data_IF_806974465124
#
_entry.id   IF_806974465124
#
_cell.length_a   1.000
_cell.length_b   1.000
_cell.length_c   1.000
_cell.angle_alpha   90.00
_cell.angle_beta   90.00
_cell.angle_gamma   90.00
#
_symmetry.space_group_name_H-M   'P 1'
#
loop_
_entity.id
_entity.type
_entity.pdbx_description
1 polymer ?
#
# COMPACT_ATOMS: atom_id res chain seq x y z
N UNK A 1 5.53 20.04 5.01
CA UNK A 1 5.64 20.80 3.28
C UNK A 1 7.06 21.12 3.77
N UNK A 2 8.49 20.72 3.17
CA UNK A 2 9.74 21.25 2.92
C UNK A 2 10.66 20.02 2.41
N UNK A 3 10.84 18.99 1.61
CA UNK A 3 11.49 19.00 0.75
C UNK A 3 10.95 18.27 -1.05
N UNK A 4 12.15 18.35 -1.46
CA UNK A 4 11.76 17.89 -2.29
C UNK A 4 11.74 15.91 -2.68
N UNK A 5 10.37 15.20 -3.30
CA UNK A 5 10.60 14.07 -2.83
C UNK A 5 11.61 13.16 -3.53
N UNK A 6 11.69 11.90 -2.65
CA UNK A 6 12.61 10.97 -2.79
C UNK A 6 12.35 10.19 -3.80
N UNK A 7 13.22 9.34 -5.28
CA UNK A 7 12.85 8.52 -5.49
C UNK A 7 12.60 7.16 -4.55
N UNK A 8 11.25 6.60 -4.62
CA UNK A 8 10.88 5.08 -4.00
C UNK A 8 11.55 4.32 -5.26
N UNK A 9 12.01 3.26 -5.00
CA UNK A 9 12.49 2.44 -5.88
C UNK A 9 11.42 1.27 -5.72
N UNK A 10 11.10 0.51 -6.73
CA UNK A 10 9.50 -0.49 -6.49
C UNK A 10 10.61 -1.29 -7.84
N UNK A 11 11.16 -2.72 -7.64
CA UNK A 11 11.38 -3.27 -8.70
C UNK A 11 10.00 -3.78 -9.59
N UNK A 12 10.40 -4.24 -10.98
CA UNK A 12 9.02 -4.85 -11.89
C UNK A 12 8.99 -6.43 -11.04
N UNK A 13 7.48 -6.67 -11.10
CA UNK A 13 6.77 -7.89 -9.97
C UNK A 13 6.06 -8.78 -11.21
N UNK A 14 6.55 -8.57 -12.86
CA UNK A 14 5.90 -9.32 -13.82
C UNK A 14 6.57 -10.30 -13.69
N UNK A 15 7.53 -10.61 -13.24
CA UNK A 15 8.35 -12.01 -13.59
C UNK A 15 7.73 -12.94 -12.23
N UNK A 16 8.08 -12.26 -10.59
CA UNK A 16 6.96 -12.55 -9.60
C UNK A 16 5.62 -13.02 -9.77
N UNK A 17 4.70 -12.37 -10.29
CA UNK A 17 3.42 -12.53 -10.64
C UNK A 17 3.24 -13.63 -11.26
N UNK A 18 4.32 -13.96 -12.59
CA UNK A 18 4.22 -14.84 -13.77
C UNK A 18 3.19 -14.46 -14.69
N UNK A 19 2.94 -15.42 -15.13
CA UNK A 19 2.53 -15.88 -16.76
C UNK A 19 0.78 -15.32 -16.56
N UNK A 20 0.20 -14.21 -17.27
CA UNK A 20 -0.72 -13.45 -17.89
C UNK A 20 -0.86 -12.15 -17.05
N UNK A 21 0.17 -11.57 -16.04
CA UNK A 21 0.51 -10.34 -15.70
C UNK A 21 1.09 -9.52 -15.95
N UNK A 22 0.66 -8.32 -16.62
CA UNK A 22 1.08 -6.86 -17.28
C UNK A 22 1.12 -5.77 -16.27
N UNK A 23 1.87 -5.04 -16.27
CA UNK A 23 2.24 -3.86 -15.60
C UNK A 23 1.01 -2.99 -16.63
N UNK A 24 0.31 -2.44 -15.90
CA UNK A 24 -0.64 -1.17 -17.12
C UNK A 24 -0.59 0.38 -16.58
N UNK A 25 -0.09 0.25 -15.21
CA UNK A 25 0.46 2.38 -14.66
C UNK A 25 1.44 1.72 -13.31
N UNK A 26 2.51 2.53 -13.83
CA UNK A 26 3.56 3.14 -12.78
C UNK A 26 3.45 4.68 -12.37
N UNK A 27 3.61 5.37 -11.21
CA UNK A 27 3.47 6.41 -11.41
C UNK A 27 3.63 6.65 -9.95
N UNK A 28 4.07 8.23 -9.21
CA UNK A 28 3.87 8.34 -7.95
C UNK A 28 2.44 9.17 -7.49
N UNK A 29 1.83 8.76 -6.40
CA UNK A 29 0.96 9.13 -6.26
C UNK A 29 0.44 10.37 -5.38
N UNK A 30 1.53 10.81 -4.60
CA UNK A 30 1.98 12.21 -4.04
C UNK A 30 1.61 12.56 -3.21
N UNK A 31 1.80 13.32 -2.11
CA UNK A 31 1.55 13.90 -0.98
C UNK A 31 0.03 14.65 -1.28
N UNK A 32 -0.12 15.23 -1.90
CA UNK A 32 -1.65 15.80 -1.92
C UNK A 32 -2.64 14.45 -2.72
N UNK A 33 -2.38 13.83 -3.40
CA UNK A 33 -3.44 12.73 -3.98
C UNK A 33 -3.51 11.38 -2.73
N UNK A 34 -2.32 11.08 -2.01
CA UNK A 34 -2.58 10.42 -0.49
C UNK A 34 -3.46 10.89 0.43
N UNK A 35 -3.33 12.41 0.28
CA UNK A 35 -4.47 12.95 1.54
C UNK A 35 -5.92 12.31 1.10
N UNK A 36 -6.40 12.75 -0.19
CA UNK A 36 -7.17 12.73 -1.01
C UNK A 36 -7.99 11.42 -0.82
N UNK A 37 -6.79 10.31 -1.11
CA UNK A 37 -7.55 9.17 -1.09
C UNK A 37 -7.94 8.52 0.35
N UNK A 38 -7.16 9.04 1.18
CA UNK A 38 -7.40 8.95 3.29
C UNK A 38 -8.75 9.68 3.06
N UNK A 39 -9.28 10.69 2.84
CA UNK A 39 -10.57 11.49 2.92
C UNK A 39 -11.60 10.75 2.43
N UNK A 40 -11.35 9.39 1.96
CA UNK A 40 -12.59 8.73 1.51
C UNK A 40 -12.87 7.66 2.48
N UNK A 41 -12.28 7.90 3.62
CA UNK A 41 -12.54 6.82 4.91
C UNK A 41 -12.27 7.39 5.75
N UNK A 42 -11.62 8.42 6.18
CA UNK A 42 -11.39 9.27 6.95
C UNK A 42 -11.47 10.97 7.21
N UNK A 43 -11.50 11.63 8.66
CA UNK A 43 -12.10 12.78 8.13
C UNK A 43 -10.64 13.74 7.91
N UNK A 44 -10.90 15.13 7.17
CA UNK A 44 -9.85 16.00 6.46
C UNK A 44 -8.89 15.90 7.92
N UNK A 45 -9.43 16.12 8.33
CA UNK A 45 -7.73 16.42 9.35
C UNK A 45 -6.78 15.59 9.69
N UNK A 46 -7.61 14.09 10.23
CA UNK A 46 -6.84 12.69 9.93
C UNK A 46 -6.07 12.22 8.97
N UNK A 47 -6.54 12.97 7.53
CA UNK A 47 -5.78 12.82 6.26
C UNK A 47 -4.60 13.48 6.16
N UNK A 48 -5.38 14.93 6.33
CA UNK A 48 -3.73 15.71 6.22
C UNK A 48 -2.72 15.54 7.31
N UNK A 49 -2.84 15.25 8.24
CA UNK A 49 -2.15 15.13 9.25
C UNK A 49 -1.52 13.49 8.81
N UNK A 50 -1.70 12.51 8.42
CA UNK A 50 -1.23 10.97 8.22
C UNK A 50 -0.67 11.56 6.45
N UNK A 51 -0.94 12.50 5.58
CA UNK A 51 0.11 12.63 4.48
C UNK A 51 1.01 13.65 4.44
N UNK A 52 1.37 14.22 6.29
CA UNK A 52 1.98 15.78 5.99
C UNK A 52 3.30 15.26 5.83
N UNK A 53 3.71 13.89 6.80
CA UNK A 53 5.26 13.51 6.45
C UNK A 53 5.74 12.92 5.40
N UNK A 54 5.04 12.60 4.19
CA UNK A 54 4.95 12.13 2.85
C UNK A 54 6.30 12.50 2.40
N UNK A 55 7.49 11.58 2.41
CA UNK A 55 9.07 12.10 2.06
C UNK A 55 9.38 11.65 0.09
N UNK A 56 8.22 10.78 -0.27
CA UNK A 56 8.28 9.78 -1.70
C UNK A 56 7.48 8.64 -1.73
N UNK A 57 6.94 8.23 -3.00
CA UNK A 57 5.87 6.88 -3.19
C UNK A 57 7.00 6.79 -4.45
N UNK A 58 5.92 5.21 -4.41
CA UNK A 58 5.97 4.86 -6.31
C UNK A 58 5.09 3.75 -6.12
N UNK A 59 3.89 3.71 -6.69
CA UNK A 59 3.05 2.57 -7.12
C UNK A 59 3.55 1.81 -8.17
N UNK A 60 2.87 0.95 -8.75
CA UNK A 60 2.99 0.17 -9.82
C UNK A 60 1.06 -1.25 -9.80
N UNK A 61 0.55 -0.84 -11.13
CA UNK A 61 -0.31 -1.72 -10.95
C UNK A 61 -0.41 -2.82 -12.39
N UNK A 62 -0.59 -3.70 -12.09
CA UNK A 62 -0.69 -4.89 -12.93
C UNK A 62 -2.01 -5.53 -13.09
N UNK A 63 -2.45 -5.88 -13.97
CA UNK A 63 -3.71 -6.86 -14.45
C UNK A 63 -3.25 -7.85 -15.07
N UNK A 64 -4.68 -8.77 -14.64
CA UNK A 64 -4.03 -10.22 -15.26
C UNK A 64 -5.31 -10.22 -16.48
N UNK A 65 -4.95 -10.22 -17.34
CA UNK A 65 -6.11 -10.57 -18.56
C UNK A 65 -7.23 -11.77 -19.20
N UNK A 66 -6.60 -13.23 -17.96
CA UNK A 66 -7.27 -14.21 -18.25
C UNK A 66 -8.25 -14.66 -17.30
N UNK A 67 -8.13 -13.64 -16.22
CA UNK A 67 -8.60 -13.68 -14.34
C UNK A 67 -9.36 -12.31 -14.25
N UNK A 68 -9.33 -11.39 -15.12
CA UNK A 68 -9.95 -10.15 -14.62
C UNK A 68 -9.53 -9.52 -13.15
N UNK A 69 -8.54 -9.59 -12.83
CA UNK A 69 -7.72 -9.57 -11.49
C UNK A 69 -6.80 -8.33 -11.59
N UNK A 70 -6.31 -7.23 -10.14
CA UNK A 70 -5.73 -6.56 -10.17
C UNK A 70 -4.57 -6.67 -9.11
N UNK A 71 -3.49 -6.36 -9.09
CA UNK A 71 -2.70 -6.26 -8.09
C UNK A 71 -2.07 -4.52 -8.32
N UNK A 72 -2.53 -4.17 -6.92
CA UNK A 72 -1.84 -2.54 -6.81
C UNK A 72 -0.42 -3.00 -5.43
N UNK A 73 0.21 -2.63 -5.87
CA UNK A 73 1.54 -2.20 -4.82
C UNK A 73 2.05 -0.91 -4.67
N UNK A 74 1.71 0.17 -3.37
CA UNK A 74 1.92 1.43 -3.27
C UNK A 74 2.98 1.44 -2.10
N UNK A 75 4.49 1.54 -2.11
CA UNK A 75 5.75 1.55 -1.53
C UNK A 75 5.56 3.30 -1.13
N UNK A 76 5.62 3.48 -0.08
CA UNK A 76 5.87 5.28 0.32
C UNK A 76 6.74 5.42 1.52
N UNK A 77 7.84 6.06 1.55
CA UNK A 77 8.48 6.31 2.50
C UNK A 77 8.35 8.06 2.98
N UNK A 78 8.72 7.89 4.73
CA UNK A 78 8.41 9.08 5.35
C UNK A 78 9.15 9.47 5.63
N UNK A 79 9.11 11.17 5.89
CA UNK A 79 10.02 11.85 6.26
C UNK A 79 11.07 11.45 7.95
N UNK A 80 9.88 10.94 8.96
CA UNK A 80 10.30 10.61 10.19
C UNK A 80 9.27 9.38 10.55
N UNK A 81 10.09 8.60 11.42
CA UNK A 81 9.65 7.67 12.00
C UNK A 81 7.96 8.11 12.15
N UNK A 82 8.08 9.01 12.91
CA UNK A 82 6.61 9.94 13.56
C UNK A 82 5.62 9.58 12.86
N UNK A 83 5.74 10.49 11.42
CA UNK A 83 4.68 10.68 10.37
C UNK A 83 4.91 8.94 9.73
N UNK A 84 5.45 7.94 9.62
CA UNK A 84 5.03 6.43 9.62
C UNK A 84 4.01 6.07 10.29
N UNK A 85 4.37 6.08 11.47
CA UNK A 85 3.15 5.79 12.74
C UNK A 85 2.00 6.54 12.51
N UNK A 86 2.15 8.03 12.15
CA UNK A 86 0.64 8.50 11.90
C UNK A 86 -0.06 8.02 10.64
N UNK A 87 0.89 7.85 10.05
CA UNK A 87 -0.13 7.30 8.63
C UNK A 87 -0.83 5.88 8.57
N UNK A 88 -0.01 4.77 9.57
CA UNK A 88 -0.22 3.68 9.57
C UNK A 88 -1.69 3.64 10.86
N UNK A 89 -1.91 4.62 11.95
CA UNK A 89 -2.70 4.84 12.75
C UNK A 89 -3.96 5.27 11.81
N UNK A 90 -3.74 6.10 10.80
CA UNK A 90 -4.79 6.71 10.09
C UNK A 90 -5.36 5.55 9.02
N UNK A 91 -4.66 4.68 8.50
CA UNK A 91 -4.86 3.57 7.42
C UNK A 91 -5.14 2.56 8.06
N UNK A 92 -5.21 2.11 9.36
CA UNK A 92 -6.08 1.28 10.20
C UNK A 92 -7.45 1.91 10.36
N UNK A 93 -7.96 3.24 10.52
CA UNK A 93 -9.13 3.99 10.81
C UNK A 93 -9.56 3.84 9.26
N UNK A 94 -8.67 4.32 8.26
CA UNK A 94 -9.77 4.18 6.66
C UNK A 94 -9.68 2.42 6.88
N UNK A 95 -8.97 1.75 6.58
CA UNK A 95 -9.49 0.36 6.73
C UNK A 95 -10.74 -0.45 7.26
N UNK A 96 -10.88 -0.04 8.43
CA UNK A 96 -12.12 -0.09 9.80
C UNK A 96 -13.31 0.74 8.69
N UNK A 97 -13.33 1.76 8.63
CA UNK A 97 -14.04 2.34 7.58
C UNK A 97 -14.63 1.54 5.56
N UNK A 98 -13.79 1.41 5.37
CA UNK A 98 -13.62 0.68 3.68
C UNK A 98 -13.92 -0.71 3.75
N UNK A 99 -13.76 -1.37 4.71
CA UNK A 99 -13.64 -2.64 4.67
C UNK A 99 -14.11 -3.54 5.80
N UNK A 100 -14.80 -2.54 6.51
CA UNK A 100 -15.59 -2.75 8.08
C UNK A 100 -14.98 -4.51 8.83
N UNK A 101 -15.78 -5.40 9.21
CA UNK A 101 -15.38 -6.36 10.19
C UNK A 101 -14.48 -7.45 8.96
N UNK A 102 -13.62 -7.00 7.66
CA UNK A 102 -13.33 -8.41 7.23
C UNK A 102 -11.56 -8.49 7.47
N UNK A 103 -11.26 -8.08 9.01
CA UNK A 103 -9.92 -8.20 9.20
C UNK A 103 -9.42 -10.20 8.76
N UNK A 104 -8.30 -9.81 8.78
CA UNK A 104 -7.29 -11.06 8.80
C UNK A 104 -6.58 -10.99 9.11
N UNK A 105 -6.79 -11.58 10.91
CA UNK A 105 -5.98 -11.38 11.87
C UNK A 105 -4.90 -12.69 11.78
N UNK A 106 -3.59 -12.34 11.87
CA UNK A 106 -2.27 -12.83 11.65
C UNK A 106 -2.12 -13.17 10.99
N UNK A 107 -2.31 -12.76 9.53
CA UNK A 107 -2.08 -12.69 8.21
C UNK A 107 -0.88 -13.89 7.38
N UNK A 108 0.18 -12.70 8.17
CA UNK A 108 1.65 -13.05 8.12
C UNK A 108 2.60 -12.52 8.38
N UNK A 109 3.62 -12.88 9.17
CA UNK A 109 4.38 -12.01 10.34
C UNK A 109 5.05 -10.48 10.44
N UNK A 110 5.16 -10.43 8.78
CA UNK A 110 5.34 -8.96 8.46
C UNK A 110 3.85 -7.43 8.29
N UNK A 111 3.10 -8.60 8.11
CA UNK A 111 1.92 -7.61 7.83
C UNK A 111 1.33 -6.70 8.84
N UNK A 112 1.31 -5.44 9.04
CA UNK A 112 0.79 -4.68 10.19
C UNK A 112 -0.45 -4.71 10.18
N UNK A 113 -1.34 -4.71 9.28
CA UNK A 113 -2.93 -5.32 8.93
C UNK A 113 -3.60 -5.81 7.55
N UNK A 114 -4.61 -6.69 7.49
CA UNK A 114 -4.96 -7.21 6.33
C UNK A 114 -6.29 -6.98 6.33
N UNK A 115 -6.73 -6.71 5.10
CA UNK A 115 -8.42 -6.85 5.21
C UNK A 115 -9.15 -7.69 4.33
N UNK A 116 -9.74 -8.94 4.02
CA UNK A 116 -10.27 -9.32 3.01
C UNK A 116 -11.70 -8.84 2.94
N UNK A 117 -11.72 -7.59 1.42
CA UNK A 117 -13.08 -7.57 1.35
C UNK A 117 -13.67 -8.83 -0.42
N UNK A 118 -14.64 -8.53 -0.74
CA UNK A 118 -15.23 -9.54 -2.01
C UNK A 118 -13.98 -9.15 -2.88
N UNK A 119 -13.80 -10.52 -3.03
CA UNK A 119 -12.75 -10.72 -4.42
C UNK A 119 -10.80 -10.01 -4.63
N UNK A 120 -10.71 -9.22 -3.28
CA UNK A 120 -9.17 -9.15 -3.02
C UNK A 120 -8.84 -9.27 -1.04
N UNK A 121 -7.70 -8.99 -1.26
CA UNK A 121 -6.71 -8.62 -0.14
C UNK A 121 -6.24 -7.42 -0.01
N UNK A 122 -6.41 -6.82 0.91
CA UNK A 122 -5.31 -5.49 1.15
C UNK A 122 -4.91 -5.33 2.50
N UNK A 123 -3.25 -5.15 2.73
CA UNK A 123 -2.67 -5.66 3.53
C UNK A 123 -1.44 -4.40 3.59
N UNK A 124 -1.31 -3.62 4.44
CA UNK A 124 -0.94 -2.61 4.77
C UNK A 124 0.63 -3.57 5.67
N UNK A 125 1.67 -2.70 5.29
CA UNK A 125 3.19 -3.74 5.61
C UNK A 125 4.13 -3.14 6.09
N UNK A 126 4.76 -3.12 7.14
CA UNK A 126 5.40 -2.02 7.77
C UNK A 126 7.24 -2.79 7.21
N UNK A 127 7.74 -1.90 6.33
CA UNK A 127 9.39 -2.50 6.00
C UNK A 127 10.60 -2.07 6.93
N UNK A 128 10.03 -1.29 7.42
CA UNK A 128 11.07 -0.09 8.67
C UNK A 128 10.45 0.79 9.06
N UNK A 129 10.91 1.51 9.83
CA UNK A 129 11.00 2.45 10.76
C UNK A 129 9.98 3.68 9.81
N UNK A 130 10.15 3.95 8.72
CA UNK A 130 9.67 4.92 8.10
C UNK A 130 9.46 4.98 6.51
N UNK A 131 9.50 3.23 6.41
CA UNK A 131 8.60 2.46 4.96
C UNK A 131 7.60 2.06 5.31
N UNK A 132 6.53 2.20 4.46
CA UNK A 132 4.83 1.59 4.62
C UNK A 132 4.84 0.94 3.26
N UNK A 133 4.09 0.00 3.43
CA UNK A 133 3.71 -0.20 1.34
C UNK A 133 2.16 -1.32 1.91
N UNK A 134 1.60 -0.74 0.90
CA UNK A 134 0.42 -1.26 0.67
C UNK A 134 0.47 -2.26 -0.52
N UNK A 135 -0.02 -3.56 -0.24
CA UNK A 135 -0.69 -4.42 -1.20
C UNK A 135 -1.91 -4.15 -1.23
N UNK A 136 -2.50 -4.41 -2.53
CA UNK A 136 -3.76 -5.20 -2.97
C UNK A 136 -3.39 -6.17 -3.57
N UNK A 137 -4.13 -7.28 -4.13
CA UNK A 137 -3.67 -8.06 -4.77
C UNK A 137 -4.91 -9.59 -4.25
N UNK A 138 -5.55 -10.90 -5.28
CA UNK A 138 -6.61 -11.34 -5.14
C UNK A 138 -6.46 -12.37 -4.25
N UNK A 139 -5.31 -12.92 -3.32
CA UNK A 139 -4.98 -13.80 -2.72
C UNK A 139 -4.20 -13.10 -1.37
N UNK A 140 -3.80 -13.75 -0.91
CA UNK A 140 -3.18 -13.41 0.73
C UNK A 140 -1.25 -13.99 0.07
N UNK A 141 -1.24 -15.32 -0.18
CA UNK A 141 -0.16 -15.90 -0.98
C UNK A 141 0.32 -15.06 -2.29
N UNK A 142 -0.81 -14.31 -2.85
CA UNK A 142 0.06 -13.42 -3.90
C UNK A 142 0.80 -12.39 -3.09
N UNK A 143 -0.14 -11.45 -2.35
CA UNK A 143 0.93 -10.39 -1.04
C UNK A 143 2.00 -10.94 -0.85
N UNK A 144 1.97 -12.29 -0.14
CA UNK A 144 3.12 -12.67 0.48
C UNK A 144 4.82 -12.81 -0.89
N UNK A 145 3.89 -13.26 -2.05
CA UNK A 145 5.01 -13.54 -2.72
C UNK A 145 5.51 -12.24 -3.44
N UNK A 146 4.95 -11.12 -3.14
CA UNK A 146 5.15 -9.86 -4.01
C UNK A 146 6.10 -9.54 -3.05
N UNK A 147 6.00 -9.30 -1.49
CA UNK A 147 6.38 -9.13 -0.28
C UNK A 147 8.28 -9.43 -0.29
N UNK A 148 7.83 -11.49 -0.31
CA UNK A 148 9.41 -11.67 -0.79
C UNK A 148 10.71 -11.05 -1.66
N UNK A 149 10.00 -10.82 -2.82
CA UNK A 149 10.32 -10.18 -3.66
C UNK A 149 10.99 -8.75 -3.90
N UNK A 150 10.44 -7.93 -3.11
CA UNK A 150 10.77 -6.39 -2.64
C UNK A 150 11.60 -6.77 -1.17
N UNK A 151 11.73 -7.56 -0.79
CA UNK A 151 13.08 -8.01 0.29
C UNK A 151 14.49 -8.24 -0.33
N UNK A 152 14.04 -8.69 -1.35
CA UNK A 152 15.29 -9.46 -2.38
C UNK A 152 16.51 -8.77 -2.89
#
# INVERSE_FOLDING_TARGET
AGNDPIPVPLPPLTDTLGTGWRQIDEDVVGEFMLRQYLEQGISSGAAEDAAAGWGGDRFALYYNDADSELVLVLRTVWDSVADNSEFQSAYQLYGETQFGDNLVPEAFPEATLCWQPEGEVVCLIAEDNVTSTIVRAPSLELIQTIWDELQS
#
